data_IF_754665383420
#
_entry.id   IF_754665383420
#
_cell.length_a   1.000
_cell.length_b   1.000
_cell.length_c   1.000
_cell.angle_alpha   90.00
_cell.angle_beta   90.00
_cell.angle_gamma   90.00
#
_symmetry.space_group_name_H-M   'P 1'
#
loop_
_entity.id
_entity.type
_entity.pdbx_description
1 polymer ?
#
# COMPACT_ATOMS: atom_id res chain seq x y z
N UNK A 1 20.67 -10.06 10.14
CA UNK A 1 21.37 -10.00 8.85
C UNK A 1 21.51 -8.36 8.68
N UNK A 2 21.13 -6.99 9.11
CA UNK A 2 21.38 -5.95 9.44
C UNK A 2 22.98 -5.62 9.81
N UNK A 3 23.52 -5.78 10.69
CA UNK A 3 24.86 -5.99 10.89
C UNK A 3 25.60 -6.42 9.77
N UNK A 4 25.52 -7.19 8.85
CA UNK A 4 26.15 -7.69 7.39
C UNK A 4 26.02 -7.02 6.34
N UNK A 5 24.69 -5.92 6.21
CA UNK A 5 24.31 -5.67 5.11
C UNK A 5 24.20 -3.71 5.32
N UNK A 6 24.67 -3.23 4.98
CA UNK A 6 24.66 -1.93 5.37
C UNK A 6 23.80 -1.05 4.89
N UNK A 7 22.85 -1.47 3.48
CA UNK A 7 21.77 -0.72 3.06
C UNK A 7 20.72 -1.45 3.85
N UNK A 8 20.65 -2.52 4.78
CA UNK A 8 19.40 -3.16 5.44
C UNK A 8 19.77 -2.81 6.29
N UNK A 9 20.94 -2.50 6.99
CA UNK A 9 21.06 -1.79 8.69
C UNK A 9 20.52 -0.50 8.34
N UNK A 10 20.69 0.69 7.22
CA UNK A 10 19.81 2.08 6.99
C UNK A 10 18.66 2.02 6.64
N UNK A 11 18.38 0.95 6.02
CA UNK A 11 16.64 0.56 5.86
C UNK A 11 15.97 0.52 7.11
N UNK A 12 16.05 -0.44 7.83
CA UNK A 12 15.50 -0.90 9.16
C UNK A 12 16.10 0.29 10.21
N UNK A 13 17.15 1.31 10.17
CA UNK A 13 17.06 2.47 10.84
C UNK A 13 16.58 3.27 10.76
N UNK A 14 16.24 3.83 9.40
CA UNK A 14 14.78 5.08 8.57
C UNK A 14 13.42 4.44 8.97
N UNK A 15 13.19 2.94 9.03
CA UNK A 15 12.22 2.80 9.06
C UNK A 15 11.85 2.83 10.72
N UNK A 16 12.74 2.09 11.36
CA UNK A 16 12.42 2.40 13.07
C UNK A 16 12.20 3.88 13.53
N UNK A 17 13.51 4.77 12.99
CA UNK A 17 13.45 6.25 13.20
C UNK A 17 11.97 6.73 12.56
N UNK A 18 11.32 6.64 11.61
CA UNK A 18 9.77 6.85 11.35
C UNK A 18 9.06 6.23 12.14
N UNK A 19 8.96 5.09 12.74
CA UNK A 19 7.67 4.43 13.62
C UNK A 19 8.07 5.06 15.11
N UNK A 20 9.59 5.61 15.60
CA UNK A 20 9.60 6.28 16.96
C UNK A 20 9.18 7.57 16.65
N UNK A 21 9.17 8.21 15.44
CA UNK A 21 8.80 9.50 15.29
C UNK A 21 7.15 10.01 15.85
N UNK A 22 6.13 8.60 14.84
CA UNK A 22 4.85 8.98 15.21
C UNK A 22 4.00 8.21 16.22
N UNK A 23 5.22 7.59 17.22
CA UNK A 23 4.21 6.75 18.12
C UNK A 23 5.45 7.22 19.51
N UNK A 24 6.07 8.11 19.57
CA UNK A 24 7.06 8.06 20.68
C UNK A 24 6.91 9.57 21.21
N UNK A 25 7.83 9.91 22.03
CA UNK A 25 8.01 11.55 22.35
C UNK A 25 9.02 12.41 21.39
N UNK A 26 9.66 11.41 20.79
CA UNK A 26 10.70 12.48 19.94
C UNK A 26 11.06 12.27 18.83
N UNK A 27 11.24 13.56 17.98
CA UNK A 27 11.22 13.77 16.98
C UNK A 27 12.35 13.14 15.91
N UNK A 28 12.72 12.23 15.24
CA UNK A 28 13.69 11.52 14.75
C UNK A 28 13.37 11.38 12.74
N UNK A 29 12.42 12.68 12.66
CA UNK A 29 11.99 12.60 11.21
C UNK A 29 13.25 12.87 10.74
N UNK A 30 14.61 13.78 10.77
CA UNK A 30 15.83 14.08 10.06
C UNK A 30 16.11 12.92 9.82
N UNK A 31 16.69 12.33 10.83
CA UNK A 31 17.39 10.66 10.71
C UNK A 31 16.63 9.89 10.22
N UNK A 32 15.67 9.88 9.89
CA UNK A 32 14.66 8.69 9.53
C UNK A 32 14.84 8.70 7.81
N UNK A 33 15.28 9.91 6.95
CA UNK A 33 15.03 10.79 5.72
C UNK A 33 16.79 10.38 5.72
N UNK A 34 17.55 11.05 6.51
CA UNK A 34 19.00 10.18 6.09
C UNK A 34 19.28 8.97 6.16
N UNK A 35 18.65 8.09 6.68
CA UNK A 35 18.62 6.66 6.69
C UNK A 35 18.40 6.16 5.19
N UNK A 36 16.76 6.70 4.94
CA UNK A 36 16.36 6.47 3.66
C UNK A 36 17.10 6.72 3.04
N UNK A 37 17.72 7.59 2.62
CA UNK A 37 18.27 8.19 1.66
C UNK A 37 19.47 7.33 1.02
N UNK A 38 20.27 6.94 2.51
CA UNK A 38 21.50 6.22 2.23
C UNK A 38 20.64 4.53 1.78
N UNK A 39 20.04 4.27 2.60
CA UNK A 39 19.59 2.95 1.64
C UNK A 39 19.52 2.66 0.63
N UNK A 40 18.27 3.62 -0.15
CA UNK A 40 18.24 3.52 -1.10
C UNK A 40 19.20 3.55 -2.09
N UNK A 41 20.26 4.85 -2.10
CA UNK A 41 21.54 5.05 -2.98
C UNK A 41 22.06 3.32 -2.67
N UNK A 42 22.16 2.62 -2.06
CA UNK A 42 23.01 1.51 -1.41
C UNK A 42 22.13 0.01 -2.08
N UNK A 43 20.75 0.23 -2.54
CA UNK A 43 20.01 -0.30 -2.98
C UNK A 43 20.42 -0.53 -4.39
N UNK A 44 20.15 0.93 -4.95
CA UNK A 44 20.23 0.85 -5.81
C UNK A 44 21.68 0.26 -6.66
N UNK A 45 22.97 0.46 -5.98
CA UNK A 45 24.10 0.69 -6.43
C UNK A 45 24.25 -1.93 -6.76
N UNK A 46 23.51 -1.83 -5.23
CA UNK A 46 23.04 -3.56 -5.68
C UNK A 46 22.31 -4.13 -6.61
N UNK A 47 21.47 -3.16 -7.34
CA UNK A 47 20.61 -3.51 -8.45
C UNK A 47 21.34 -3.46 -9.82
N UNK A 48 22.56 -2.50 -9.68
CA UNK A 48 23.17 -2.41 -10.85
C UNK A 48 24.06 -3.88 -10.86
N UNK A 49 24.37 -4.52 -9.94
CA UNK A 49 25.31 -5.78 -9.56
C UNK A 49 24.56 -6.79 -9.08
N UNK A 50 23.38 -7.47 -9.41
CA UNK A 50 22.46 -8.56 -8.54
C UNK A 50 22.94 -9.54 -8.14
N UNK A 51 22.61 -9.29 -6.74
CA UNK A 51 23.21 -10.82 -5.74
C UNK A 51 23.55 -11.76 -6.14
N UNK A 52 24.27 -12.80 -5.98
CA UNK A 52 24.10 -14.16 -6.53
C UNK A 52 24.05 -15.45 -5.21
N UNK A 53 24.00 -14.60 -4.05
CA UNK A 53 23.80 -15.74 -3.10
C UNK A 53 22.72 -15.19 -2.50
N UNK A 54 21.79 -16.47 -2.27
CA UNK A 54 20.18 -16.19 -1.66
C UNK A 54 20.33 -15.53 -0.23
N UNK A 55 21.27 -15.48 0.84
CA UNK A 55 21.54 -14.52 1.61
C UNK A 55 21.27 -13.26 1.46
N UNK A 56 22.24 -12.85 -0.01
CA UNK A 56 22.50 -11.41 -0.03
C UNK A 56 21.19 -10.99 -1.22
N UNK A 57 20.18 -11.89 -1.62
CA UNK A 57 19.23 -11.56 -2.57
C UNK A 57 18.02 -10.90 -1.53
N UNK A 58 17.92 -12.09 -0.04
CA UNK A 58 16.59 -11.91 1.10
C UNK A 58 17.10 -10.53 1.63
N UNK A 59 18.96 -10.29 1.68
CA UNK A 59 18.82 -9.21 2.34
C UNK A 59 18.44 -7.62 1.60
N UNK A 60 18.49 -7.93 0.16
CA UNK A 60 18.27 -6.27 -0.37
C UNK A 60 16.79 -6.73 -0.16
N UNK A 61 16.29 -7.81 -0.65
CA UNK A 61 14.47 -7.80 -0.40
C UNK A 61 13.76 -7.26 0.55
N UNK A 62 14.80 -7.69 1.70
CA UNK A 62 14.32 -7.02 3.16
C UNK A 62 14.32 -5.48 3.35
N UNK A 63 15.87 -5.06 2.65
CA UNK A 63 15.76 -3.73 2.33
C UNK A 63 14.61 -2.90 2.00
N UNK A 64 14.43 -3.29 0.73
CA UNK A 64 13.31 -2.87 -0.67
C UNK A 64 12.08 -3.16 0.42
N UNK A 65 11.67 -3.93 1.66
CA UNK A 65 10.61 -3.88 2.15
C UNK A 65 10.46 -3.17 3.08
N UNK A 66 11.38 -2.75 3.83
CA UNK A 66 11.75 -1.87 4.63
C UNK A 66 11.45 0.31 4.20
N UNK A 67 12.29 0.16 2.54
CA UNK A 67 11.88 1.34 2.13
C UNK A 67 9.99 1.44 2.04
N UNK A 68 9.76 0.38 1.34
CA UNK A 68 8.09 0.81 0.68
C UNK A 68 7.08 0.77 2.22
N UNK A 69 7.44 -0.22 3.66
CA UNK A 69 6.72 0.16 4.77
C UNK A 69 7.14 1.85 5.41
N UNK A 70 8.38 2.27 5.06
CA UNK A 70 8.58 3.69 5.93
C UNK A 70 7.68 4.48 4.74
N UNK A 71 7.61 4.28 3.27
CA UNK A 71 7.06 5.31 2.88
C UNK A 71 5.75 5.37 3.21
N UNK A 72 4.94 4.16 3.87
CA UNK A 72 3.74 4.23 4.37
C UNK A 72 3.53 5.03 5.86
N UNK A 73 4.41 5.39 6.59
CA UNK A 73 4.52 6.19 7.73
C UNK A 73 5.14 7.68 7.33
N UNK A 74 5.30 8.26 6.09
CA UNK A 74 5.56 9.86 5.70
C UNK A 74 3.97 10.61 5.01
N UNK A 75 3.56 12.13 5.24
CA UNK A 75 3.06 12.06 5.42
C UNK A 75 2.47 12.97 3.42
N UNK A 76 3.93 13.03 3.08
CA UNK A 76 3.96 13.39 1.88
C UNK A 76 4.50 12.61 0.89
N UNK A 77 4.31 11.05 0.89
CA UNK A 77 4.43 9.94 0.09
C UNK A 77 4.20 8.65 -0.62
N UNK A 78 2.51 9.58 -0.93
CA UNK A 78 1.22 8.24 -1.26
C UNK A 78 1.98 7.82 -3.07
N UNK A 79 2.64 8.93 -3.69
CA UNK A 79 3.47 8.40 -4.90
C UNK A 79 4.30 7.34 -4.91
N UNK A 80 5.44 8.17 -3.73
CA UNK A 80 6.82 7.15 -3.36
C UNK A 80 6.57 5.88 -2.71
N UNK A 81 5.05 5.58 -2.17
CA UNK A 81 5.23 4.18 -2.00
C UNK A 81 4.36 3.74 -2.63
N UNK A 82 3.42 4.30 -3.86
CA UNK A 82 3.35 3.40 -5.03
C UNK A 82 4.71 2.91 -6.27
N UNK A 83 5.36 3.69 -6.75
CA UNK A 83 6.34 3.54 -7.11
C UNK A 83 7.12 3.01 -6.75
N UNK A 84 7.72 2.86 -5.28
CA UNK A 84 8.50 1.82 -4.08
C UNK A 84 8.00 0.19 -4.04
N UNK A 85 6.34 0.46 -3.95
CA UNK A 85 5.77 -0.75 -4.36
C UNK A 85 5.79 -1.72 -5.46
N UNK A 86 6.02 -1.05 -6.83
CA UNK A 86 6.50 -1.35 -8.10
C UNK A 86 7.56 -1.71 -8.07
N UNK A 87 8.83 -0.97 -7.32
CA UNK A 87 10.29 -1.68 -8.01
C UNK A 87 10.68 -2.72 -6.80
N UNK A 88 9.74 -2.65 -5.70
CA UNK A 88 9.90 -3.63 -4.64
C UNK A 88 9.50 -5.11 -5.36
N UNK A 89 8.10 -5.24 -5.88
CA UNK A 89 7.83 -6.40 -7.05
C UNK A 89 8.39 -6.94 -8.24
N UNK A 90 10.05 -5.79 -8.41
CA UNK A 90 10.21 -6.28 -9.90
C UNK A 90 11.55 -6.74 -9.17
N UNK A 91 12.03 -6.53 -7.80
CA UNK A 91 12.93 -6.90 -6.92
C UNK A 91 12.65 -8.39 -6.66
N UNK A 92 11.32 -8.64 -6.18
CA UNK A 92 11.06 -10.23 -5.85
C UNK A 92 10.75 -10.73 -6.76
N UNK A 93 10.33 -10.62 -8.39
CA UNK A 93 10.14 -11.19 -9.30
C UNK A 93 11.51 -11.28 -10.28
N UNK A 94 12.63 -10.68 -10.04
CA UNK A 94 13.85 -10.40 -10.56
C UNK A 94 15.03 -11.22 -10.21
N UNK A 95 15.15 -10.65 -8.60
CA UNK A 95 16.51 -11.31 -7.66
C UNK A 95 16.33 -12.09 -7.59
N UNK A 96 14.64 -12.83 -6.52
CA UNK A 96 14.51 -13.49 -5.65
C UNK A 96 14.62 -15.12 -6.62
N UNK A 97 15.46 -15.72 -7.12
CA UNK A 97 15.49 -16.75 -8.03
C UNK A 97 14.83 -18.31 -7.71
N UNK A 98 14.96 -18.05 -6.03
CA UNK A 98 14.66 -19.66 -5.76
C UNK A 98 14.19 -19.58 -4.21
N UNK A 99 12.33 -19.24 -4.62
CA UNK A 99 11.72 -18.79 -3.14
C UNK A 99 11.71 -19.67 -2.53
N UNK A 100 11.61 -21.43 -2.58
CA UNK A 100 11.87 -22.39 -1.41
C UNK A 100 12.77 -22.20 -0.79
N UNK A 101 14.65 -21.41 -1.46
CA UNK A 101 15.29 -21.30 -0.29
C UNK A 101 15.54 -20.28 0.09
N UNK A 102 14.54 -19.02 0.33
CA UNK A 102 14.40 -18.02 0.41
C UNK A 102 13.82 -17.90 1.89
N UNK A 103 14.46 -16.80 3.06
CA UNK A 103 13.54 -16.48 4.03
C UNK A 103 12.18 -15.92 3.73
N UNK A 104 11.68 -15.51 2.52
CA UNK A 104 10.73 -14.71 2.22
C UNK A 104 9.86 -16.06 0.87
N UNK A 105 9.95 -17.03 1.66
CA UNK A 105 9.14 -18.41 1.19
C UNK A 105 7.72 -17.87 0.92
N UNK A 106 6.98 -17.42 1.61
CA UNK A 106 5.57 -16.87 2.07
C UNK A 106 5.17 -16.01 1.06
N UNK A 107 6.01 -15.24 0.41
CA UNK A 107 5.56 -14.09 -0.02
C UNK A 107 5.47 -14.60 -1.60
N UNK A 108 4.85 -15.44 -1.92
CA UNK A 108 4.60 -16.01 -3.40
C UNK A 108 2.81 -16.10 -2.87
N UNK A 109 2.40 -15.80 -4.50
CA UNK A 109 0.75 -15.77 -5.01
C UNK A 109 0.27 -17.08 -4.17
N UNK A 110 0.75 -18.02 -4.08
CA UNK A 110 0.35 -19.24 -3.65
C UNK A 110 0.05 -19.66 -1.83
N UNK A 111 0.97 -19.05 -1.36
CA UNK A 111 1.54 -18.75 0.35
C UNK A 111 0.28 -17.59 0.78
N UNK A 112 0.56 -16.65 0.05
CA UNK A 112 -0.67 -15.42 0.11
C UNK A 112 -1.61 -15.89 0.04
N UNK A 113 -2.44 -16.65 -0.78
CA UNK A 113 -4.21 -17.26 -0.42
C UNK A 113 -4.19 -18.13 0.37
N UNK A 114 -3.22 -18.83 0.60
CA UNK A 114 -3.43 -19.56 2.12
C UNK A 114 -3.35 -19.05 3.23
N UNK A 115 -2.60 -18.00 3.38
CA UNK A 115 -2.57 -17.19 4.60
C UNK A 115 -4.15 -16.36 4.32
N UNK A 116 -4.51 -15.95 3.24
CA UNK A 116 -5.98 -15.49 3.66
C UNK A 116 -6.83 -15.95 3.71
N UNK A 117 -6.76 -17.36 3.88
CA UNK A 117 -7.94 -18.36 4.62
C UNK A 117 -7.89 -18.66 5.77
N UNK A 118 -6.86 -18.27 6.28
CA UNK A 118 -6.39 -18.69 7.93
C UNK A 118 -6.50 -17.41 8.46
N UNK A 119 -6.34 -15.83 7.66
CA UNK A 119 -6.06 -15.16 8.39
C UNK A 119 -8.17 -14.18 8.62
N UNK A 120 -8.45 -14.50 7.30
CA UNK A 120 -10.43 -14.32 7.71
C UNK A 120 -10.61 -14.65 8.41
N UNK A 121 -11.60 -13.70 9.18
CA UNK A 121 -12.57 -13.90 10.09
C UNK A 121 -13.63 -12.62 9.99
N UNK A 122 -14.74 -13.36 9.49
CA UNK A 122 -15.81 -12.60 8.85
C UNK A 122 -16.21 -11.87 10.10
N UNK A 123 -16.49 -10.30 9.86
CA UNK A 123 -17.56 -9.38 11.04
C UNK A 123 -18.68 -9.07 10.40
N UNK A 124 -19.82 -8.49 11.62
CA UNK A 124 -20.27 -7.51 11.23
C UNK A 124 -20.45 -6.23 9.73
N UNK A 125 -20.59 -6.85 8.73
CA UNK A 125 -20.48 -5.93 7.28
C UNK A 125 -21.25 -4.47 7.81
N UNK A 126 -20.40 -3.64 8.00
CA UNK A 126 -21.14 -2.34 7.73
C UNK A 126 -21.48 -2.13 6.31
N UNK A 127 -22.56 -1.97 6.01
CA UNK A 127 -23.12 -1.85 4.73
C UNK A 127 -22.89 -0.57 4.31
N UNK A 128 -23.65 0.60 5.22
CA UNK A 128 -23.65 1.73 4.60
C UNK A 128 -21.70 2.13 4.33
N UNK A 129 -20.59 1.98 5.14
CA UNK A 129 -19.54 2.01 4.38
C UNK A 129 -19.36 1.46 2.95
N UNK A 130 -20.06 0.30 2.82
CA UNK A 130 -19.67 -0.65 1.45
C UNK A 130 -20.61 -0.04 0.64
N UNK A 131 -21.72 0.62 0.56
CA UNK A 131 -22.96 1.39 -0.27
C UNK A 131 -21.97 2.95 -0.38
N UNK A 132 -21.61 3.34 0.29
CA UNK A 132 -21.15 4.71 0.44
C UNK A 132 -19.45 4.52 -0.72
N UNK A 133 -18.47 3.61 -0.52
CA UNK A 133 -17.73 3.24 -1.07
C UNK A 133 -18.06 2.71 -2.60
N UNK A 134 -18.74 1.84 -2.82
CA UNK A 134 -19.25 1.59 -4.12
C UNK A 134 -19.85 2.70 -4.86
N UNK A 135 -20.96 3.40 -4.28
CA UNK A 135 -21.45 4.68 -4.94
C UNK A 135 -20.30 5.81 -5.40
N UNK A 136 -19.25 6.09 -4.53
CA UNK A 136 -18.23 6.91 -4.63
C UNK A 136 -17.45 6.39 -5.72
N UNK A 137 -16.90 5.22 -6.03
CA UNK A 137 -16.38 3.96 -6.80
C UNK A 137 -16.77 4.46 -8.38
N UNK A 138 -18.40 4.25 -8.25
CA UNK A 138 -19.08 4.37 -9.65
C UNK A 138 -18.64 6.32 -10.07
N UNK A 139 -19.01 6.91 -9.04
CA UNK A 139 -18.89 8.60 -9.98
C UNK A 139 -17.75 9.16 -10.53
N UNK A 140 -16.72 8.02 -9.78
CA UNK A 140 -15.18 7.89 -10.60
C UNK A 140 -14.69 7.73 -11.66
N UNK A 141 -15.68 6.10 -11.97
CA UNK A 141 -15.69 5.60 -13.47
C UNK A 141 -15.67 6.36 -14.87
N UNK A 142 -17.12 7.43 -14.45
CA UNK A 142 -16.94 8.37 -15.49
C UNK A 142 -14.96 9.23 -15.82
N UNK A 143 -14.78 9.80 -14.90
CA UNK A 143 -13.52 10.44 -15.28
C UNK A 143 -12.03 9.22 -15.58
N UNK A 144 -12.89 7.83 -15.89
CA UNK A 144 -11.63 7.33 -16.71
C UNK A 144 -11.28 7.27 -17.68
N UNK A 145 -10.27 7.82 -18.35
CA UNK A 145 -9.95 8.01 -19.70
C UNK A 145 -9.20 7.30 -20.45
N UNK A 146 -7.89 6.45 -19.31
CA UNK A 146 -7.10 5.86 -19.53
C UNK A 146 -7.39 4.29 -19.37
N UNK A 147 -6.64 3.25 -20.19
CA UNK A 147 -7.29 1.79 -20.24
C UNK A 147 -6.98 1.39 -18.44
N UNK A 148 -5.71 1.90 -18.15
CA UNK A 148 -5.52 1.31 -16.83
C UNK A 148 -6.15 2.14 -15.54
N UNK A 149 -6.62 3.57 -16.17
CA UNK A 149 -7.53 4.15 -15.20
C UNK A 149 -9.00 3.06 -14.65
N UNK A 150 -9.50 2.80 -16.08
CA UNK A 150 -11.14 2.19 -15.93
C UNK A 150 -10.39 0.38 -15.50
N UNK A 151 -9.62 0.08 -16.00
CA UNK A 151 -9.33 -1.56 -15.11
C UNK A 151 -9.07 -1.28 -13.58
N UNK A 152 -8.69 -0.62 -13.17
CA UNK A 152 -8.46 -0.14 -11.81
C UNK A 152 -9.90 0.35 -11.12
N UNK A 153 -10.21 0.98 -11.84
CA UNK A 153 -11.94 1.58 -10.85
C UNK A 153 -12.84 0.35 -11.18
N UNK A 154 -12.71 -0.35 -11.99
CA UNK A 154 -13.32 -1.46 -12.18
C UNK A 154 -13.27 -2.80 -11.05
N UNK A 155 -11.81 -2.74 -11.04
CA UNK A 155 -11.40 -3.90 -9.57
C UNK A 155 -11.57 -3.35 -8.12
N UNK A 156 -11.83 -2.10 -8.22
CA UNK A 156 -12.39 -1.56 -6.67
C UNK A 156 -14.11 -1.83 -6.87
N UNK A 157 -14.51 -1.84 -7.92
CA UNK A 157 -16.04 -1.92 -7.64
C UNK A 157 -16.55 -3.74 -8.18
N UNK A 158 -15.35 -4.62 -8.27
CA UNK A 158 -15.30 -5.60 -8.01
C UNK A 158 -15.17 -6.52 -6.81
N UNK A 159 -14.02 -5.88 -6.49
CA UNK A 159 -13.91 -6.31 -4.73
C UNK A 159 -14.78 -5.39 -3.78
N UNK A 160 -15.43 -4.69 -3.98
CA UNK A 160 -16.78 -3.91 -2.62
C UNK A 160 -17.94 -4.33 -3.34
N UNK A 161 -18.21 -5.35 -4.55
CA UNK A 161 -19.28 -6.30 -4.93
C UNK A 161 -19.11 -7.67 -4.31
N UNK A 162 -18.00 -8.34 -4.48
CA UNK A 162 -17.48 -9.51 -3.92
C UNK A 162 -17.88 -9.04 -2.00
N UNK A 163 -17.41 -7.98 -1.49
CA UNK A 163 -17.47 -7.93 -0.29
C UNK A 163 -19.00 -8.36 0.62
N UNK A 164 -19.94 -8.17 -0.60
CA UNK A 164 -21.37 -8.16 -0.02
C UNK A 164 -21.64 -9.70 0.15
N UNK A 165 -20.90 -11.09 -0.40
CA UNK A 165 -21.51 -12.22 -0.43
C UNK A 165 -20.14 -13.05 0.44
N UNK A 166 -18.57 -12.20 0.27
CA UNK A 166 -17.51 -13.30 0.86
C UNK A 166 -16.39 -12.04 0.71
N UNK A 167 -15.85 -12.33 2.01
CA UNK A 167 -14.63 -11.60 2.25
C UNK A 167 -13.42 -12.38 1.55
N UNK A 168 -13.37 -13.53 1.60
CA UNK A 168 -12.47 -14.08 0.95
C UNK A 168 -12.25 -13.67 -0.65
N UNK A 169 -13.27 -13.44 -1.43
CA UNK A 169 -13.34 -13.14 -2.58
C UNK A 169 -13.01 -11.67 -3.26
N UNK A 170 -13.52 -10.92 -1.97
CA UNK A 170 -13.25 -9.49 -1.67
C UNK A 170 -11.83 -9.16 -1.51
N UNK A 171 -10.91 -9.75 -0.38
CA UNK A 171 -9.49 -9.95 -0.13
C UNK A 171 -9.13 -10.55 -1.65
N UNK A 172 -9.20 -11.53 -2.23
CA UNK A 172 -8.50 -11.85 -3.66
C UNK A 172 -8.50 -11.20 -4.89
N UNK A 173 -9.69 -10.47 -4.70
CA UNK A 173 -9.81 -8.75 -5.83
C UNK A 173 -8.70 -7.77 -5.66
N UNK A 174 -8.93 -7.48 -4.30
CA UNK A 174 -8.21 -6.81 -3.97
C UNK A 174 -6.94 -6.39 -3.88
N UNK A 175 -6.42 -7.88 -3.57
CA UNK A 175 -4.57 -8.43 -3.91
C UNK A 175 -4.51 -7.83 -5.11
N UNK A 176 -5.49 -8.27 -6.49
CA UNK A 176 -4.99 -8.09 -7.86
C UNK A 176 -5.01 -6.48 -7.45
N UNK A 177 -5.94 -5.74 -7.32
CA UNK A 177 -6.82 -4.36 -7.17
C UNK A 177 -4.85 -3.83 -6.66
N UNK A 178 -4.34 -4.21 -5.64
CA UNK A 178 -2.95 -4.08 -5.14
C UNK A 178 -2.08 -3.93 -6.29
N UNK A 179 -0.94 -4.78 -6.69
CA UNK A 179 -0.39 -5.29 -7.30
C UNK A 179 -0.30 -4.94 -8.89
N UNK A 180 -1.88 -4.38 -9.20
CA UNK A 180 -2.05 -3.85 -10.65
C UNK A 180 -0.85 -2.99 -11.17
N UNK A 181 -0.72 -1.59 -10.14
CA UNK A 181 0.36 -0.90 -10.64
C UNK A 181 1.62 -1.50 -11.46
N UNK A 182 2.02 -2.79 -10.84
CA UNK A 182 3.37 -3.30 -11.02
C UNK A 182 2.88 -4.16 -12.21
N UNK A 183 2.07 -4.38 -12.93
CA UNK A 183 1.56 -4.84 -14.05
C UNK A 183 1.62 -4.22 -15.55
N UNK A 184 1.85 -2.51 -15.28
CA UNK A 184 1.74 -1.51 -16.22
C UNK A 184 3.25 -1.52 -16.75
N UNK A 185 3.12 -1.08 -17.99
CA UNK A 185 4.01 -0.94 -18.58
C UNK A 185 4.99 0.36 -18.11
N UNK A 186 6.00 0.61 -18.29
CA UNK A 186 6.45 2.36 -17.56
C UNK A 186 5.88 3.40 -18.00
N UNK A 187 5.39 3.56 -19.50
CA UNK A 187 4.60 4.76 -19.96
C UNK A 187 3.87 4.66 -19.22
N UNK A 188 2.65 3.88 -19.26
CA UNK A 188 1.64 3.39 -18.54
C UNK A 188 1.34 3.78 -17.05
N UNK A 189 2.80 3.56 -16.42
CA UNK A 189 2.64 3.77 -14.77
C UNK A 189 2.90 5.27 -14.89
N UNK A 190 3.96 5.90 -15.46
CA UNK A 190 4.12 7.31 -14.91
C UNK A 190 2.70 8.06 -15.54
N UNK A 191 1.68 7.76 -16.54
CA UNK A 191 1.19 8.78 -16.83
C UNK A 191 0.18 8.36 -15.95
N UNK A 192 0.00 7.10 -15.26
CA UNK A 192 -0.98 6.72 -14.04
C UNK A 192 -0.96 7.51 -12.88
N UNK A 193 0.81 8.08 -12.26
CA UNK A 193 0.73 8.27 -11.41
C UNK A 193 1.70 10.17 -11.75
N UNK A 194 1.23 10.35 -12.48
CA UNK A 194 1.42 11.81 -12.87
C UNK A 194 0.95 12.54 -12.33
N UNK A 195 1.66 13.89 -11.72
CA UNK A 195 0.99 15.18 -10.96
C UNK A 195 -0.66 15.69 -11.69
N UNK A 196 -0.59 15.79 -12.69
CA UNK A 196 -1.64 16.33 -13.44
C UNK A 196 -2.30 15.55 -13.38
N UNK A 197 -2.39 14.11 -13.80
CA UNK A 197 -3.85 12.86 -13.40
C UNK A 197 -4.03 13.01 -12.05
N UNK A 198 -5.35 13.64 -12.05
CA UNK A 198 -6.36 13.68 -10.65
C UNK A 198 -7.07 12.26 -10.42
N UNK A 199 -7.43 11.74 -12.06
CA UNK A 199 -8.21 10.73 -11.77
C UNK A 199 -7.28 9.19 -11.16
N UNK A 200 -6.26 9.22 -11.49
CA UNK A 200 -5.72 8.34 -11.34
C UNK A 200 -5.11 8.32 -9.60
N UNK A 201 -4.64 9.42 -8.98
CA UNK A 201 -4.80 9.61 -7.53
C UNK A 201 -6.11 9.71 -6.81
N UNK A 202 -7.27 10.40 -6.99
CA UNK A 202 -8.69 9.62 -6.86
C UNK A 202 -8.55 7.75 -6.85
N UNK A 203 -7.90 6.97 -7.69
CA UNK A 203 -8.49 5.71 -7.66
C UNK A 203 -6.99 5.15 -6.54
N UNK A 204 -6.30 6.08 -6.82
CA UNK A 204 -4.96 5.78 -5.25
C UNK A 204 -5.71 6.00 -3.69
N UNK A 205 -6.45 6.96 -3.41
CA UNK A 205 -7.01 6.93 -2.38
C UNK A 205 -8.25 5.88 -2.25
N UNK A 206 -8.66 5.71 -3.17
CA UNK A 206 -9.83 4.99 -2.95
C UNK A 206 -9.25 3.38 -2.57
N UNK A 207 -8.25 2.92 -3.43
CA UNK A 207 -7.61 1.73 -2.94
C UNK A 207 -7.00 1.55 -1.27
N UNK A 208 -6.74 2.62 -1.50
CA UNK A 208 -6.21 2.76 0.38
C UNK A 208 -6.90 2.82 1.07
N UNK A 209 -8.20 3.67 1.21
CA UNK A 209 -9.69 3.42 1.88
C UNK A 209 -10.32 2.15 2.12
N UNK A 210 -10.18 1.00 0.71
CA UNK A 210 -11.27 0.10 0.46
C UNK A 210 -10.37 -0.89 1.34
N UNK A 211 -8.99 -0.80 1.64
CA UNK A 211 -8.30 -1.42 2.23
C UNK A 211 -8.65 -1.32 3.75
N UNK A 212 -8.83 -0.28 4.05
CA UNK A 212 -9.56 -0.29 5.62
C UNK A 212 -11.02 -0.45 6.01
N UNK A 213 -11.66 -0.51 4.63
CA UNK A 213 -13.43 -0.90 4.85
C UNK A 213 -13.10 -2.67 4.35
N UNK A 214 -12.53 -3.22 3.89
CA UNK A 214 -12.09 -4.45 3.71
C UNK A 214 -11.51 -5.22 5.84
N UNK A 215 -10.42 -4.80 5.49
CA UNK A 215 -9.84 -4.95 6.85
C UNK A 215 -10.99 -5.17 8.01
N UNK A 216 -12.12 -4.24 8.07
CA UNK A 216 -13.25 -3.79 9.04
C UNK A 216 -13.95 -5.16 9.12
N UNK A 217 -14.58 -5.73 7.64
CA UNK A 217 -15.12 -6.96 7.70
C UNK A 217 -14.36 -8.25 7.80
N UNK A 218 -12.97 -8.00 7.33
CA UNK A 218 -12.51 -9.50 7.09
C UNK A 218 -11.78 -9.61 8.42
N UNK A 219 -11.13 -9.01 9.48
CA UNK A 219 -10.24 -9.64 10.07
C UNK A 219 -10.35 -9.76 11.41
N UNK A 220 -10.26 -10.11 12.76
CA UNK A 220 -10.91 -9.91 14.04
C UNK A 220 -10.35 -8.45 14.37
N UNK A 221 -11.20 -7.86 15.61
CA UNK A 221 -10.52 -6.65 16.44
C UNK A 221 -9.06 -7.15 16.77
N UNK A 222 -9.19 -8.49 17.07
CA UNK A 222 -7.47 -9.12 18.34
C UNK A 222 -6.52 -8.52 17.10
N UNK A 223 -6.54 -8.36 15.59
CA UNK A 223 -5.90 -8.11 14.36
C UNK A 223 -5.57 -6.62 14.24
N UNK A 224 -5.61 -5.85 15.08
CA UNK A 224 -5.71 -4.11 14.80
C UNK A 224 -4.34 -3.85 15.41
N UNK A 225 -3.43 -3.11 14.46
CA UNK A 225 -2.05 -3.07 14.92
C UNK A 225 -2.19 -2.21 16.16
N UNK A 226 -1.70 -2.53 16.83
CA UNK A 226 -0.74 -1.71 18.30
C UNK A 226 -0.36 0.03 17.72
N UNK A 227 -0.03 0.25 16.78
CA UNK A 227 0.90 1.25 15.97
C UNK A 227 0.49 1.18 14.80
N UNK A 228 -1.02 2.36 14.77
CA UNK A 228 -1.99 2.51 13.37
C UNK A 228 -1.35 3.83 12.83
N UNK A 229 0.27 4.04 12.83
CA UNK A 229 0.57 5.13 12.50
C UNK A 229 0.07 5.28 10.60
N UNK A 230 0.19 4.16 9.81
CA UNK A 230 -0.41 4.21 8.79
C UNK A 230 -1.72 4.82 8.30
N UNK A 231 -2.80 4.44 9.55
CA UNK A 231 -3.91 4.89 9.14
C UNK A 231 -3.83 6.59 9.08
N UNK A 232 -3.48 7.20 9.86
CA UNK A 232 -2.97 8.88 10.30
C UNK A 232 -2.25 9.15 8.64
N UNK A 233 -1.79 8.75 8.53
CA UNK A 233 -0.92 9.28 6.83
C UNK A 233 -1.81 8.97 5.66
N UNK A 234 -2.49 7.66 5.28
CA UNK A 234 -3.69 7.54 4.53
C UNK A 234 -4.96 8.75 3.97
N UNK A 235 -5.24 9.19 6.43
CA UNK A 235 -6.06 9.89 5.92
C UNK A 235 -5.53 11.52 5.96
N UNK A 236 -4.20 11.86 5.91
CA UNK A 236 -3.83 12.84 5.75
C UNK A 236 -3.32 13.15 3.70
N UNK A 237 -3.31 12.03 2.99
CA UNK A 237 -3.02 11.58 1.87
C UNK A 237 -4.16 12.14 1.23
N UNK A 238 -5.35 11.75 2.02
CA UNK A 238 -6.61 11.98 1.93
C UNK A 238 -6.90 13.43 1.28
N UNK A 239 -6.92 14.07 2.97
CA UNK A 239 -7.00 15.64 2.81
C UNK A 239 -6.23 16.15 2.02
N UNK A 240 -4.47 15.97 1.91
CA UNK A 240 -3.80 16.95 0.87
C UNK A 240 -4.24 16.83 -0.91
N UNK A 241 -4.35 15.66 -0.83
CA UNK A 241 -5.58 15.27 -2.39
C UNK A 241 -6.61 16.20 -2.43
N UNK A 242 -7.57 16.24 -1.57
CA UNK A 242 -8.98 16.94 -1.55
C UNK A 242 -8.38 18.43 -1.88
N UNK A 243 -7.88 18.79 -0.92
CA UNK A 243 -7.28 20.22 -1.13
C UNK A 243 -6.37 21.03 -2.32
N UNK A 244 -5.89 19.96 -2.76
CA UNK A 244 -5.28 20.34 -4.04
C UNK A 244 -5.78 20.12 -5.59
N UNK A 245 -6.96 19.45 -5.56
CA UNK A 245 -7.98 19.07 -6.60
C UNK A 245 -8.59 20.10 -7.44
N UNK A 246 -8.80 20.55 -8.30
CA UNK A 246 -9.51 21.55 -9.35
C UNK A 246 -11.04 21.48 -8.13
N UNK A 247 -12.14 22.60 -8.61
CA UNK A 247 -13.00 22.61 -7.68
C UNK A 247 -14.23 21.54 -8.66
N UNK A 248 -13.93 21.42 -9.55
CA UNK A 248 -14.30 20.59 -10.55
C UNK A 248 -14.40 18.84 -9.93
N UNK A 249 -13.26 18.44 -9.18
CA UNK A 249 -12.89 17.27 -8.94
C UNK A 249 -13.78 17.51 -7.27
N UNK A 250 -13.92 18.10 -6.68
CA UNK A 250 -14.50 18.26 -5.39
C UNK A 250 -15.23 17.14 -4.81
N UNK A 251 -16.82 17.38 -5.69
CA UNK A 251 -17.62 15.75 -5.59
C UNK A 251 -17.00 14.83 -5.05
N UNK A 252 -16.17 14.22 -5.73
CA UNK A 252 -15.51 12.83 -5.78
C UNK A 252 -14.36 12.64 -4.52
N UNK A 253 -14.20 13.91 -3.84
CA UNK A 253 -13.67 13.35 -2.27
C UNK A 253 -14.33 13.40 -1.49
N UNK A 254 -15.88 13.63 -1.44
CA UNK A 254 -17.12 13.94 -0.28
C UNK A 254 -17.41 12.65 0.36
N UNK A 255 -17.05 11.58 -0.38
CA UNK A 255 -17.13 10.27 0.59
C UNK A 255 -15.32 9.69 1.16
N UNK A 256 -14.20 10.02 0.79
CA UNK A 256 -12.85 9.72 1.06
C UNK A 256 -12.93 10.49 2.33
N UNK A 257 -13.57 11.90 2.22
CA UNK A 257 -13.51 13.08 3.24
C UNK A 257 -13.72 12.49 4.42
N UNK A 258 -15.63 11.92 4.44
CA UNK A 258 -16.56 11.50 5.32
C UNK A 258 -15.59 10.34 6.17
N UNK A 259 -15.61 9.03 5.10
CA UNK A 259 -15.29 8.13 5.90
C UNK A 259 -13.33 7.94 6.64
N UNK A 260 -12.91 8.92 6.01
CA UNK A 260 -11.31 9.49 6.72
C UNK A 260 -11.83 10.11 8.48
N UNK A 261 -13.02 10.93 8.22
CA UNK A 261 -13.75 10.96 9.94
C UNK A 261 -13.83 9.77 10.46
N UNK A 262 -14.57 8.78 9.84
CA UNK A 262 -15.15 7.17 10.80
C UNK A 262 -13.99 6.80 10.96
N UNK A 263 -12.70 6.51 9.99
CA UNK A 263 -11.40 6.01 10.34
C UNK A 263 -10.71 6.74 11.26
N UNK A 264 -10.35 8.04 11.62
CA UNK A 264 -10.24 8.60 12.43
C UNK A 264 -10.40 8.49 14.08
N UNK A 265 -11.57 8.02 14.05
CA UNK A 265 -12.45 7.45 15.33
C UNK A 265 -12.81 6.21 15.60
N UNK A 266 -12.75 5.37 14.54
CA UNK A 266 -12.36 3.70 14.50
C UNK A 266 -10.85 2.60 14.79
N UNK A 267 -10.97 1.64 14.55
CA UNK A 267 -10.29 0.84 14.61
C UNK A 267 -9.46 0.89 13.62
N UNK A 268 -8.03 0.11 13.74
CA UNK A 268 -7.17 0.66 12.12
C UNK A 268 -6.67 -1.10 11.67
N UNK A 269 -8.07 -1.66 11.71
CA UNK A 269 -7.81 -2.67 10.65
C UNK A 269 -7.69 -2.27 9.59
N UNK A 270 -6.54 -2.94 8.63
CA UNK A 270 -6.67 -2.91 7.43
C UNK A 270 -5.89 -4.54 6.56
N UNK A 271 -5.59 -5.06 5.50
CA UNK A 271 -5.43 -6.09 4.82
C UNK A 271 -4.59 -6.07 4.80
N UNK A 272 -3.04 -6.75 5.44
CA UNK A 272 -1.85 -6.55 5.37
C UNK A 272 -1.30 -7.05 3.87
N UNK A 273 -1.70 -6.67 3.21
CA UNK A 273 -1.63 -7.32 1.31
C UNK A 273 0.04 -6.69 1.01
N UNK A 274 1.15 -8.06 1.08
CA UNK A 274 1.83 -7.86 0.09
C UNK A 274 1.91 -7.63 -0.55
#
# INVERSE_FOLDING_TARGET
MSHQYDYLAHAVLGLGASHLSQHGNVDYTSQALQHRVTAMKLVNEQLDHPPTKPADQDALFAAVICLVTQSSLMPDSMIDYITTTRGGNLVASTIITDYEKSIFKYFTPMEHDRSLERLISEQPRNFEAIEGFHASAQRILPLCQKPTEVSYCECMIRCINNLRTSCLEAWREFVILFIMPTTFNNQDFMEFVDYDNHTGHLLIIHMFLLDYVLGNACLSKSDEPEYPGRKFVIINWTRDLARRLPSSYKEYTEWPLEYCKILAERDARYLLSP
#
